data_IF_456385697206
#
_entry.id   IF_456385697206
#
_cell.length_a   1.000
_cell.length_b   1.000
_cell.length_c   1.000
_cell.angle_alpha   90.00
_cell.angle_beta   90.00
_cell.angle_gamma   90.00
#
_symmetry.space_group_name_H-M   'P 1'
#
loop_
_entity.id
_entity.type
_entity.pdbx_description
1 polymer ?
#
# COMPACT_ATOMS: atom_id res chain seq x y z
N UNK A 1 -14.38 -20.15 2.00
CA UNK A 1 -13.55 -20.40 0.48
C UNK A 1 -13.98 -19.43 -0.94
N UNK A 2 -15.09 -18.69 -0.90
CA UNK A 2 -15.59 -18.02 -1.74
C UNK A 2 -15.43 -16.54 -1.36
N UNK A 3 -15.15 -15.94 -0.35
CA UNK A 3 -14.57 -14.77 0.10
C UNK A 3 -12.71 -14.98 -0.01
N UNK A 4 -11.99 -15.72 -0.37
CA UNK A 4 -10.89 -15.65 -0.51
C UNK A 4 -10.49 -15.85 -2.15
N UNK A 5 -11.25 -16.38 -2.53
CA UNK A 5 -11.28 -16.43 -4.34
C UNK A 5 -12.00 -14.66 -4.68
N UNK A 6 -12.65 -14.28 -4.33
CA UNK A 6 -13.05 -12.45 -4.02
C UNK A 6 -12.34 -12.14 -4.21
N UNK A 7 -11.12 -11.71 -2.87
CA UNK A 7 -9.96 -11.10 -2.99
C UNK A 7 -8.94 -11.53 -3.94
N UNK A 8 -8.90 -13.06 -4.24
CA UNK A 8 -7.87 -13.05 -5.37
C UNK A 8 -8.43 -12.29 -6.73
N UNK A 9 -9.44 -12.39 -7.16
CA UNK A 9 -10.23 -11.68 -8.42
C UNK A 9 -9.96 -10.11 -8.45
N UNK A 10 -9.90 -9.79 -7.51
CA UNK A 10 -9.95 -8.34 -6.93
C UNK A 10 -8.50 -7.65 -7.12
N UNK A 11 -7.27 -8.78 -6.48
CA UNK A 11 -6.27 -8.31 -6.69
C UNK A 11 -5.13 -8.31 -7.88
N UNK A 12 -6.15 -9.68 -9.02
CA UNK A 12 -5.79 -9.14 -10.10
C UNK A 12 -5.95 -8.47 -11.09
N UNK A 13 -6.81 -8.02 -10.96
CA UNK A 13 -7.82 -6.65 -11.64
C UNK A 13 -6.75 -5.17 -11.02
N UNK A 14 -6.55 -5.39 -9.77
CA UNK A 14 -5.71 -4.42 -9.09
C UNK A 14 -3.90 -4.09 -9.95
N UNK A 15 -3.79 -5.66 -9.93
CA UNK A 15 -2.04 -5.35 -10.51
C UNK A 15 -2.10 -5.44 -12.13
N UNK A 16 -3.28 -5.75 -12.73
CA UNK A 16 -3.28 -5.58 -13.86
C UNK A 16 -4.02 -3.88 -14.25
N UNK A 17 -4.66 -3.34 -13.58
CA UNK A 17 -4.91 -1.74 -13.80
C UNK A 17 -3.75 -1.32 -13.52
N UNK A 18 -2.90 -1.59 -12.31
CA UNK A 18 -1.54 -0.66 -11.85
C UNK A 18 -0.68 -0.95 -13.38
N UNK A 19 -0.26 -2.23 -13.95
CA UNK A 19 0.59 -2.56 -15.14
C UNK A 19 0.18 -1.82 -16.00
N UNK A 20 -1.47 -1.23 -16.29
CA UNK A 20 -1.89 -0.33 -17.71
C UNK A 20 -0.99 1.17 -17.67
N UNK A 21 -1.33 1.39 -16.26
CA UNK A 21 -1.30 2.64 -15.96
C UNK A 21 0.29 3.12 -16.36
N UNK A 22 0.87 2.38 -16.40
CA UNK A 22 2.47 2.39 -16.88
C UNK A 22 3.18 3.48 -15.44
N UNK A 23 4.02 4.48 -16.49
CA UNK A 23 4.86 5.65 -15.48
C UNK A 23 3.95 6.34 -14.78
N UNK A 24 3.44 6.55 -13.71
CA UNK A 24 2.51 7.10 -13.14
C UNK A 24 3.77 8.11 -12.15
N UNK A 25 3.64 9.19 -12.55
CA UNK A 25 4.88 10.56 -12.12
C UNK A 25 4.34 10.77 -10.46
N UNK A 26 3.09 10.50 -10.42
CA UNK A 26 3.09 11.09 -8.57
C UNK A 26 2.56 9.39 -8.21
N UNK A 27 3.48 8.67 -8.16
CA UNK A 27 3.43 7.75 -7.15
C UNK A 27 2.82 7.79 -5.93
N UNK A 28 3.43 8.80 -4.91
CA UNK A 28 2.88 8.79 -3.89
C UNK A 28 2.01 9.51 -3.47
N UNK A 29 1.09 10.31 -4.23
CA UNK A 29 -0.42 10.78 -4.15
C UNK A 29 -1.21 9.28 -4.33
N UNK A 30 -0.62 8.50 -5.00
CA UNK A 30 -1.82 7.03 -6.29
C UNK A 30 -1.79 6.65 -4.75
N UNK A 31 -0.53 6.06 -3.75
CA UNK A 31 -0.58 5.49 -3.17
C UNK A 31 -1.14 6.08 -1.73
N UNK A 32 -1.37 7.25 -1.21
CA UNK A 32 -2.11 7.82 -0.25
C UNK A 32 -4.04 7.85 -0.39
N UNK A 33 -3.72 7.79 -2.08
CA UNK A 33 -5.39 7.50 -2.21
C UNK A 33 -5.85 6.39 -2.40
N UNK A 34 -5.05 5.62 -2.47
CA UNK A 34 -5.12 4.44 -3.17
C UNK A 34 -5.59 3.59 -1.14
N UNK A 35 -4.77 3.81 -0.94
CA UNK A 35 -4.39 3.50 0.80
C UNK A 35 -6.23 4.22 1.65
N UNK A 36 -6.65 5.33 1.62
CA UNK A 36 -8.14 5.77 1.96
C UNK A 36 -8.99 5.36 1.55
N UNK A 37 -8.88 4.56 0.16
CA UNK A 37 -9.75 3.76 -0.77
C UNK A 37 -9.79 2.31 -0.29
N UNK A 38 -8.78 1.64 0.57
CA UNK A 38 -9.04 0.52 1.09
C UNK A 38 -9.39 0.55 2.37
N UNK A 39 -9.20 1.56 3.37
CA UNK A 39 -9.66 1.60 4.79
C UNK A 39 -10.85 1.73 5.00
N UNK A 40 -11.30 2.50 3.19
CA UNK A 40 -13.16 2.56 3.18
C UNK A 40 -13.77 1.31 2.85
N UNK A 41 -13.08 0.79 2.12
CA UNK A 41 -13.78 -0.62 1.97
C UNK A 41 -13.57 -1.58 3.03
N UNK A 42 -12.69 -1.49 3.75
CA UNK A 42 -12.69 -2.53 4.76
C UNK A 42 -14.06 -2.14 5.79
N UNK A 43 -13.73 -0.61 6.25
CA UNK A 43 -15.03 0.04 6.83
C UNK A 43 -16.58 -0.81 6.41
N UNK A 44 -16.28 -0.26 4.76
CA UNK A 44 -17.65 -0.83 4.41
C UNK A 44 -18.28 -2.19 4.20
N UNK A 45 -17.31 -3.21 4.09
CA UNK A 45 -17.38 -4.40 4.14
C UNK A 45 -17.66 -4.68 6.01
N UNK A 46 -17.47 -4.27 6.74
CA UNK A 46 -17.68 -4.68 7.99
C UNK A 46 -19.59 -4.36 8.19
N UNK A 47 -20.26 -3.44 7.31
CA UNK A 47 -21.52 -3.34 7.19
C UNK A 47 -22.00 -3.87 6.54
N UNK A 48 -21.18 -5.24 5.56
CA UNK A 48 -22.11 -6.05 5.02
C UNK A 48 -23.14 -6.88 5.23
N UNK A 49 -24.55 -6.77 4.76
CA UNK A 49 -25.35 -7.68 5.25
C UNK A 49 -25.47 -9.23 4.47
N UNK A 50 -25.52 -8.65 3.48
CA UNK A 50 -25.77 -9.56 2.66
C UNK A 50 -24.48 -10.47 1.65
N UNK A 51 -24.39 -11.49 1.12
CA UNK A 51 -23.33 -12.36 0.81
C UNK A 51 -23.32 -11.65 -0.51
N UNK A 52 -23.38 -11.16 -1.21
CA UNK A 52 -23.24 -10.90 -2.65
C UNK A 52 -22.80 -9.11 -2.46
N UNK A 53 -23.06 -8.59 -1.50
CA UNK A 53 -22.40 -7.23 -0.92
C UNK A 53 -20.95 -7.87 -0.44
N UNK A 54 -20.91 -8.58 0.40
CA UNK A 54 -19.62 -9.18 1.02
C UNK A 54 -18.61 -9.46 -0.16
N UNK A 55 -19.08 -10.15 -0.68
CA UNK A 55 -18.26 -10.88 -2.26
C UNK A 55 -17.70 -8.99 -2.96
N UNK A 56 -18.26 -8.49 -3.19
CA UNK A 56 -18.06 -7.28 -4.02
C UNK A 56 -17.33 -5.89 -3.10
N UNK A 57 -17.52 -6.09 -1.93
CA UNK A 57 -16.48 -5.27 -1.14
C UNK A 57 -14.98 -5.93 -0.50
N UNK A 58 -15.18 -7.55 -0.51
CA UNK A 58 -13.71 -7.87 -0.31
C UNK A 58 -12.91 -8.03 -1.80
N UNK A 59 -13.62 -8.08 -2.83
CA UNK A 59 -12.90 -8.00 -4.01
C UNK A 59 -12.15 -6.93 -4.17
N UNK A 60 -13.13 -5.18 -3.89
CA UNK A 60 -12.25 -4.12 -3.87
C UNK A 60 -11.54 -4.18 -2.71
N UNK A 61 -11.52 -4.81 -1.98
CA UNK A 61 -10.21 -4.95 -0.76
C UNK A 61 -9.14 -5.01 -1.28
N UNK A 62 -9.40 -6.57 -2.19
CA UNK A 62 -8.35 -7.21 -2.43
C UNK A 62 -7.43 -6.24 -3.59
N UNK A 63 -8.17 -5.63 -4.41
CA UNK A 63 -8.03 -4.37 -5.58
C UNK A 63 -7.05 -3.57 -5.15
N UNK A 64 -7.63 -2.64 -3.98
CA UNK A 64 -6.58 -1.88 -3.94
C UNK A 64 -5.40 -2.39 -2.74
N UNK A 65 -5.36 -3.41 -1.87
CA UNK A 65 -4.63 -4.02 -1.22
C UNK A 65 -3.39 -4.38 -2.49
N UNK A 66 -3.93 -4.84 -3.58
CA UNK A 66 -2.46 -5.13 -4.54
C UNK A 66 -2.34 -4.04 -5.18
N UNK A 67 -2.97 -2.88 -5.70
CA UNK A 67 -2.51 -1.64 -5.87
C UNK A 67 -1.21 -1.14 -5.03
N UNK A 68 -1.71 -1.07 -3.25
CA UNK A 68 -1.05 -0.75 -2.64
C UNK A 68 0.53 -1.84 -2.27
N UNK A 69 0.42 -2.71 -2.47
CA UNK A 69 1.71 -3.89 -2.29
C UNK A 69 2.33 -3.30 -3.19
N UNK A 70 1.91 -3.39 -4.63
CA UNK A 70 2.85 -3.75 -5.84
C UNK A 70 3.33 -1.78 -6.30
N UNK A 71 2.60 -0.50 -5.31
CA UNK A 71 3.18 0.26 -5.04
C UNK A 71 4.60 0.51 -4.33
N UNK A 72 4.00 -0.06 -3.17
CA UNK A 72 5.30 -0.23 -1.62
C UNK A 72 6.39 -1.04 -2.60
N UNK A 73 6.71 -2.24 -3.15
CA UNK A 73 7.87 -3.06 -3.45
C UNK A 73 8.25 -2.21 -4.51
N UNK A 74 7.35 -1.65 -5.75
CA UNK A 74 7.84 -0.98 -6.73
C UNK A 74 9.23 0.54 -6.40
N UNK A 75 8.16 1.50 -4.93
CA UNK A 75 8.74 2.38 -5.01
C UNK A 75 9.76 2.12 -4.27
N UNK A 76 10.27 0.81 -2.98
CA UNK A 76 11.34 0.28 -2.50
C UNK A 76 12.08 0.02 -3.30
N UNK A 77 12.24 -0.67 -4.47
CA UNK A 77 13.04 -0.90 -5.27
C UNK A 77 13.66 0.16 -6.31
N UNK A 78 12.45 1.55 -6.37
CA UNK A 78 13.49 2.47 -7.14
C UNK A 78 14.35 3.40 -6.33
N UNK A 79 13.86 3.46 -5.00
CA UNK A 79 14.22 4.43 -3.77
C UNK A 79 15.94 3.97 -3.07
N UNK A 80 15.94 2.20 -3.50
CA UNK A 80 16.97 1.86 -2.57
C UNK A 80 18.18 1.57 -3.43
N UNK A 81 19.28 1.99 -3.26
CA UNK A 81 20.54 1.21 -4.02
C UNK A 81 20.87 0.10 -3.85
N UNK A 82 20.83 -0.55 -5.21
CA UNK A 82 21.65 -1.54 -5.32
C UNK A 82 22.34 -2.76 -3.95
N UNK A 83 23.80 -2.07 -3.87
CA UNK A 83 24.41 -2.51 -2.81
C UNK A 83 23.71 -2.65 -1.10
N UNK A 84 22.42 -2.05 -0.88
CA UNK A 84 21.77 -1.97 0.02
C UNK A 84 20.37 -2.64 -0.47
N UNK A 85 19.97 -2.84 -1.17
CA UNK A 85 18.75 -3.82 -1.51
C UNK A 85 18.33 -4.93 -1.11
N UNK A 86 19.16 -5.60 -0.78
CA UNK A 86 18.88 -7.40 -0.06
C UNK A 86 18.80 -7.11 1.00
N UNK A 87 19.50 -6.10 1.95
CA UNK A 87 19.21 -5.57 3.30
C UNK A 87 18.00 -5.03 3.87
N UNK A 88 17.25 -3.83 2.52
CA UNK A 88 16.17 -3.70 2.81
C UNK A 88 14.76 -4.60 2.99
N UNK A 89 15.13 -5.12 1.41
CA UNK A 89 14.23 -6.67 1.44
C UNK A 89 14.02 -7.10 2.52
N UNK A 90 15.10 -7.55 3.10
CA UNK A 90 15.01 -8.61 4.30
C UNK A 90 14.38 -8.26 5.34
N UNK A 91 14.88 -7.35 6.02
CA UNK A 91 13.64 -6.21 6.95
C UNK A 91 12.54 -6.13 6.46
N UNK A 92 11.50 -6.05 5.04
CA UNK A 92 10.42 -5.86 5.14
C UNK A 92 9.83 -6.82 5.11
N UNK A 93 10.16 -8.23 4.33
CA UNK A 93 9.98 -9.60 4.61
C UNK A 93 9.71 -9.70 5.95
N UNK A 94 10.85 -9.24 7.10
CA UNK A 94 10.24 -9.67 8.26
C UNK A 94 9.42 -8.87 8.88
N UNK A 95 9.01 -7.64 8.25
CA UNK A 95 8.15 -6.75 9.11
C UNK A 95 6.84 -7.47 8.79
N UNK A 96 6.57 -8.16 7.96
CA UNK A 96 5.76 -9.29 7.53
C UNK A 96 5.46 -10.38 8.11
N UNK A 97 6.49 -10.75 8.86
CA UNK A 97 6.30 -12.35 10.10
C UNK A 97 6.05 -11.39 11.01
N UNK A 98 5.73 -10.02 11.74
CA UNK A 98 5.06 -9.54 12.93
C UNK A 98 3.77 -9.94 12.04
N UNK A 99 2.92 -9.86 11.17
CA UNK A 99 1.80 -9.89 10.86
C UNK A 99 0.94 -10.50 11.96
N UNK A 100 0.85 -11.86 12.31
CA UNK A 100 -0.15 -12.63 13.23
C UNK A 100 0.01 -12.08 14.57
N UNK A 101 1.44 -11.11 15.19
CA UNK A 101 0.79 -10.26 16.38
C UNK A 101 -0.26 -9.88 16.16
N UNK A 102 0.08 -8.60 15.53
CA UNK A 102 -1.29 -8.22 14.95
C UNK A 102 -2.79 -8.44 15.02
N UNK A 103 -2.81 -9.79 14.56
CA UNK A 103 -3.75 -10.70 14.78
C UNK A 103 -4.45 -10.85 15.94
N UNK A 104 -3.71 -11.37 16.82
CA UNK A 104 -4.11 -11.61 17.91
C UNK A 104 -5.01 -11.07 19.10
N UNK A 105 -4.91 -9.34 19.19
CA UNK A 105 -5.42 -8.23 19.51
C UNK A 105 -6.74 -8.17 18.83
N UNK A 106 -7.05 -8.30 17.74
CA UNK A 106 -8.20 -8.28 16.54
C UNK A 106 -8.75 -9.19 16.78
N UNK A 107 -8.39 -10.71 16.88
CA UNK A 107 -9.20 -12.25 17.14
C UNK A 107 -10.04 -12.06 18.68
N UNK A 108 -9.45 -11.57 19.66
CA UNK A 108 -9.72 -11.82 20.71
C UNK A 108 -11.05 -10.28 20.78
N UNK A 109 -10.48 -9.31 20.14
CA UNK A 109 -12.02 -8.27 19.85
C UNK A 109 -13.31 -9.19 19.20
N UNK A 110 -12.59 -10.22 18.39
CA UNK A 110 -13.93 -10.20 17.21
C UNK A 110 -14.57 -11.60 18.49
N UNK A 111 -13.81 -12.29 18.92
CA UNK A 111 -14.63 -13.11 19.85
C UNK A 111 -15.43 -12.69 21.25
N UNK A 112 -15.29 -11.25 21.99
CA UNK A 112 -15.58 -10.47 22.87
C UNK A 112 -16.78 -9.68 22.27
N UNK A 113 -16.58 -9.30 21.39
CA UNK A 113 -17.53 -8.09 20.39
C UNK A 113 -18.14 -8.10 19.38
N UNK A 114 -17.79 -9.19 19.00
CA UNK A 114 -18.50 -9.56 17.27
C UNK A 114 -17.74 -9.04 16.79
N UNK A 115 -17.66 -10.05 15.41
CA UNK A 115 -16.40 -9.71 13.64
C UNK A 115 -16.60 -8.38 13.27
N UNK A 116 -17.90 -7.94 13.57
CA UNK A 116 -18.20 -6.50 12.57
C UNK A 116 -17.08 -5.38 13.33
N UNK A 117 -17.57 -5.35 14.43
CA UNK A 117 -16.34 -4.42 15.51
C UNK A 117 -15.55 -4.90 15.28
N UNK A 118 -14.46 -5.83 15.09
CA UNK A 118 -13.20 -6.03 14.72
C UNK A 118 -13.01 -5.42 13.50
N UNK A 119 -13.99 -5.78 12.64
CA UNK A 119 -13.42 -5.12 11.15
C UNK A 119 -13.13 -3.58 10.95
N UNK A 120 -14.20 -3.11 11.71
CA UNK A 120 -14.50 -1.33 11.87
C UNK A 120 -13.52 -1.16 12.13
N UNK A 121 -13.51 -1.48 13.99
CA UNK A 121 -11.72 -1.32 14.73
C UNK A 121 -10.75 -1.33 13.22
N UNK A 122 -10.79 -2.39 12.98
CA UNK A 122 -9.03 -2.24 11.95
C UNK A 122 -8.87 -1.18 10.72
N UNK A 123 -10.55 -1.35 10.55
CA UNK A 123 -10.65 -0.21 9.21
C UNK A 123 -10.45 1.31 9.32
N UNK A 124 -11.04 1.65 10.98
CA UNK A 124 -10.62 2.98 11.25
C UNK A 124 -9.37 3.43 12.08
N UNK A 125 -8.73 2.00 12.52
CA UNK A 125 -7.08 2.36 13.07
C UNK A 125 -6.17 2.22 11.42
N UNK A 126 -6.18 1.63 10.57
CA UNK A 126 -5.44 2.25 8.99
C UNK A 126 -5.81 3.63 8.34
N UNK A 127 -7.34 4.08 8.31
CA UNK A 127 -7.52 4.93 8.00
C UNK A 127 -6.90 6.43 8.98
N UNK A 128 -7.03 5.84 10.23
CA UNK A 128 -6.21 7.38 11.35
C UNK A 128 -4.98 7.24 11.28
N UNK A 129 -4.16 6.01 10.72
CA UNK A 129 -2.47 5.62 10.70
C UNK A 129 -2.35 6.87 9.45
N UNK A 130 -3.06 6.57 8.33
CA UNK A 130 -2.62 7.48 7.29
C UNK A 130 -3.29 8.74 7.06
N UNK A 131 -4.12 9.33 8.10
CA UNK A 131 -4.06 10.62 8.15
C UNK A 131 -3.11 11.45 9.24
N UNK A 132 -2.68 10.04 10.29
CA UNK A 132 -1.42 10.82 11.02
C UNK A 132 -0.51 11.14 10.20
N UNK A 133 -0.03 10.23 9.48
CA UNK A 133 0.57 9.96 8.56
C UNK A 133 1.06 11.63 7.56
N UNK A 134 -0.09 11.40 7.30
CA UNK A 134 -0.83 12.90 5.98
C UNK A 134 -0.23 14.07 7.13
N UNK A 135 -0.75 14.13 8.33
CA UNK A 135 -0.43 15.25 8.57
C UNK A 135 0.56 15.39 9.28
N UNK A 136 1.68 14.45 10.10
CA UNK A 136 2.40 14.88 10.42
C UNK A 136 3.95 14.68 9.63
N UNK A 137 3.87 14.24 8.05
CA UNK A 137 4.45 14.47 7.25
C UNK A 137 3.95 15.11 5.82
N UNK A 138 3.95 16.97 5.94
CA UNK A 138 3.31 17.07 5.10
C UNK A 138 4.57 17.78 3.99
N UNK A 139 6.08 17.42 4.02
CA UNK A 139 6.78 17.21 3.44
C UNK A 139 7.07 16.09 2.26
N UNK A 140 6.72 14.79 2.40
CA UNK A 140 5.90 14.36 1.50
C UNK A 140 5.62 15.08 -0.04
N UNK A 141 4.93 15.48 -0.10
CA UNK A 141 4.69 16.45 -1.18
C UNK A 141 5.76 17.23 -2.05
N UNK A 142 7.00 17.77 -0.72
CA UNK A 142 7.67 18.48 -1.76
C UNK A 142 8.96 17.54 -1.94
N UNK A 143 9.35 15.87 -1.96
CA UNK A 143 10.02 14.95 -2.71
C UNK A 143 9.55 15.49 -4.17
N UNK A 144 8.82 15.72 -4.78
CA UNK A 144 8.42 15.76 -5.90
C UNK A 144 9.42 16.68 -6.76
N UNK A 145 9.52 18.01 -5.99
CA UNK A 145 10.30 19.11 -6.63
C UNK A 145 11.92 18.88 -6.89
N UNK A 146 12.45 17.77 -5.69
CA UNK A 146 13.78 17.63 -5.98
C UNK A 146 14.34 17.10 -6.68
N UNK A 147 13.46 15.94 -7.27
CA UNK A 147 13.71 14.88 -8.40
C UNK A 147 13.39 15.78 -9.89
N UNK A 148 12.90 16.88 -10.16
CA UNK A 148 12.38 17.51 -10.90
C UNK A 148 13.82 18.48 -11.37
N UNK A 149 13.99 18.63 -10.13
CA UNK A 149 15.41 20.41 -10.15
C UNK A 149 16.40 19.73 -10.81
N UNK A 150 16.79 18.31 -10.58
CA UNK A 150 17.77 18.09 -10.94
C UNK A 150 17.72 17.63 -12.20
N UNK A 151 18.44 18.79 -13.40
CA UNK A 151 18.73 18.80 -14.91
C UNK A 151 20.00 17.44 -15.08
N UNK A 152 19.06 16.78 -16.72
CA UNK A 152 20.25 15.97 -16.87
C UNK A 152 21.71 16.32 -17.17
N UNK A 153 22.19 17.70 -16.87
CA UNK A 153 23.51 17.83 -16.65
C UNK A 153 24.35 17.06 -15.63
N UNK A 154 24.11 16.66 -14.34
CA UNK A 154 24.99 16.42 -13.57
C UNK A 154 25.18 14.56 -14.30
N UNK A 155 24.41 13.85 -15.14
CA UNK A 155 25.01 12.92 -16.02
C UNK A 155 26.19 12.84 -16.56
N UNK A 156 26.05 14.33 -17.54
CA UNK A 156 27.23 14.33 -18.33
C UNK A 156 28.51 14.31 -18.00
N UNK A 157 28.57 15.12 -16.70
CA UNK A 157 29.97 15.15 -16.05
C UNK A 157 30.44 14.38 -15.60
N UNK A 158 29.90 13.49 -15.06
CA UNK A 158 30.42 12.08 -14.35
C UNK A 158 31.06 11.42 -15.41
N UNK A 159 30.52 10.75 -16.58
CA UNK A 159 31.05 10.16 -17.71
C UNK A 159 32.10 10.90 -18.51
N UNK A 160 32.47 12.19 -17.97
CA UNK A 160 33.46 12.88 -18.78
C UNK A 160 34.80 12.96 -18.05
N UNK A 161 34.71 12.18 -16.54
CA UNK A 161 36.07 12.57 -15.41
C UNK A 161 36.23 11.16 -15.44
N UNK A 162 36.04 10.04 -15.95
CA UNK A 162 36.32 8.77 -16.27
C UNK A 162 36.92 8.45 -17.37
N UNK A 163 37.14 8.86 -17.95
CA UNK A 163 37.84 8.93 -19.54
C UNK A 163 39.52 9.40 -19.64
N UNK A 164 39.96 9.86 -18.04
CA UNK A 164 41.46 10.19 -18.36
C UNK A 164 42.16 9.43 -17.33
#
# INVERSE_FOLDING_TARGET
>A
SLLLSATGIGALAGSLILARLGKIEEKGKLMFRTGYLWALSICLFSTAQTIETALILISLTGLFGAIIGSLNMGLTQLLVPDHIRGRVMSIMMMTHSFMPIGLIPISSIAESYGITLAIMLSGTLVGLSLLAIRLWLPELNSIKDNFDSQPASNLSTADKSNNF
#
